data_IF_408160422741
#
_entry.id   IF_408160422741
#
_cell.length_a   1.000
_cell.length_b   1.000
_cell.length_c   1.000
_cell.angle_alpha   90.00
_cell.angle_beta   90.00
_cell.angle_gamma   90.00
#
_symmetry.space_group_name_H-M   'P 1'
#
loop_
_entity.id
_entity.type
_entity.pdbx_description
1 polymer ?
#
# COMPACT_ATOMS: atom_id res chain seq x y z
N UNK A 1 -27.09 1.62 8.40
CA UNK A 1 -26.03 1.34 9.31
C UNK A 1 -25.17 2.43 8.84
N UNK A 2 -25.32 4.00 9.75
CA UNK A 2 -24.77 5.13 9.46
C UNK A 2 -23.47 4.98 9.38
N UNK A 3 -22.68 5.15 8.32
CA UNK A 3 -21.44 5.13 8.29
C UNK A 3 -20.28 6.05 8.19
N UNK A 4 -19.26 5.82 9.14
CA UNK A 4 -18.32 7.08 8.89
C UNK A 4 -17.77 7.26 7.94
N UNK A 5 -18.21 9.06 7.32
CA UNK A 5 -18.12 9.24 5.81
C UNK A 5 -16.29 9.01 5.59
N UNK A 6 -15.37 9.44 6.58
CA UNK A 6 -14.34 9.16 6.15
C UNK A 6 -13.43 7.75 6.90
N UNK A 7 -14.42 6.88 6.91
CA UNK A 7 -14.10 4.91 7.29
C UNK A 7 -13.27 5.10 5.71
N UNK A 8 -14.26 5.08 4.45
CA UNK A 8 -13.55 4.08 3.04
C UNK A 8 -12.22 5.30 2.78
N UNK A 9 -12.33 6.04 3.18
CA UNK A 9 -11.33 6.83 2.57
C UNK A 9 -9.99 6.32 3.56
N UNK A 10 -9.91 6.64 4.85
CA UNK A 10 -9.33 5.45 6.03
C UNK A 10 -8.89 4.58 5.65
N UNK A 11 -9.93 3.34 5.18
CA UNK A 11 -9.51 1.88 4.81
C UNK A 11 -8.68 1.84 3.55
N UNK A 12 -9.03 2.91 3.05
CA UNK A 12 -8.43 2.68 1.42
C UNK A 12 -6.65 2.57 1.44
N UNK A 13 -6.65 4.56 2.21
CA UNK A 13 -5.41 4.42 2.71
C UNK A 13 -4.56 3.82 3.21
N UNK A 14 -5.15 2.85 4.66
CA UNK A 14 -4.54 1.96 5.21
C UNK A 14 -3.73 0.56 4.85
N UNK A 15 -4.62 0.24 3.66
CA UNK A 15 -4.24 -0.52 2.51
C UNK A 15 -3.54 -0.34 1.34
N UNK A 16 -3.40 0.97 0.68
CA UNK A 16 -2.66 0.79 -0.40
C UNK A 16 -1.19 1.50 0.29
N UNK A 17 -1.23 2.75 0.84
CA UNK A 17 -0.32 2.91 1.43
C UNK A 17 0.99 2.21 2.01
N UNK A 18 0.80 1.21 3.13
CA UNK A 18 1.70 0.20 3.45
C UNK A 18 2.23 -0.85 1.77
N UNK A 19 0.99 -1.36 1.04
CA UNK A 19 1.03 -2.17 -0.49
C UNK A 19 1.91 -1.69 -1.14
N UNK A 20 1.98 -0.49 -1.48
CA UNK A 20 2.49 0.22 -2.43
C UNK A 20 4.41 0.49 -2.11
N UNK A 21 4.22 0.75 -0.59
CA UNK A 21 5.50 0.93 0.26
C UNK A 21 6.33 -0.52 -0.03
N UNK A 22 5.85 -1.51 -0.33
CA UNK A 22 6.37 -2.88 0.10
C UNK A 22 6.38 -3.75 -1.45
N UNK A 23 5.91 -3.14 -2.12
CA UNK A 23 5.98 -3.34 -3.78
C UNK A 23 7.05 -2.69 -4.14
N UNK A 24 7.02 -1.42 -4.16
CA UNK A 24 8.33 -0.57 -4.07
C UNK A 24 9.82 -1.28 -3.71
N UNK A 25 9.51 -1.87 -2.58
CA UNK A 25 11.19 -2.19 -1.83
C UNK A 25 10.99 -3.63 -2.30
N UNK A 26 10.20 -4.41 -2.60
CA UNK A 26 10.37 -5.86 -3.58
C UNK A 26 11.00 -5.42 -5.08
N UNK A 27 10.64 -4.49 -5.87
CA UNK A 27 10.75 -4.34 -7.24
C UNK A 27 12.59 -3.73 -7.04
N UNK A 28 12.76 -2.89 -6.19
CA UNK A 28 13.99 -2.30 -5.73
C UNK A 28 14.86 -3.52 -5.42
N UNK A 29 14.65 -4.35 -4.86
CA UNK A 29 15.41 -5.76 -4.26
C UNK A 29 15.69 -7.11 -4.80
N UNK A 30 14.45 -7.23 -5.96
CA UNK A 30 14.97 -7.91 -7.14
C UNK A 30 15.93 -7.27 -8.27
N UNK A 31 15.57 -5.91 -9.20
CA UNK A 31 16.20 -5.47 -9.39
C UNK A 31 17.62 -5.31 -9.33
N UNK A 32 17.88 -5.33 -7.96
CA UNK A 32 19.61 -5.68 -7.29
C UNK A 32 20.04 -7.07 -7.57
N UNK A 33 19.43 -7.82 -7.47
CA UNK A 33 19.74 -9.40 -7.67
C UNK A 33 20.11 -9.71 -8.94
N UNK A 34 19.39 -9.19 -9.95
CA UNK A 34 19.25 -9.56 -11.34
C UNK A 34 20.11 -8.94 -12.29
N UNK A 35 21.37 -8.13 -11.50
CA UNK A 35 22.26 -7.89 -12.41
C UNK A 35 23.60 -8.20 -11.49
#
# INVERSE_FOLDING_TARGET
METNDLGFVASLLFVLVPAVFLIILYIQTSSRQGG
#
